data_IF_573126328830
#
_entry.id   IF_573126328830
#
_cell.length_a   1.000
_cell.length_b   1.000
_cell.length_c   1.000
_cell.angle_alpha   90.00
_cell.angle_beta   90.00
_cell.angle_gamma   90.00
#
_symmetry.space_group_name_H-M   'P 1'
#
loop_
_entity.id
_entity.type
_entity.pdbx_description
1 polymer ?
#
# COMPACT_ATOMS: atom_id res chain seq x y z
N UNK A 1 -28.75 20.48 16.90
CA UNK A 1 -30.09 20.55 16.60
C UNK A 1 -29.92 20.15 14.90
N UNK A 2 -31.09 19.83 14.17
CA UNK A 2 -30.95 19.10 13.61
C UNK A 2 -30.77 20.24 12.26
N UNK A 3 -29.54 20.34 11.09
CA UNK A 3 -29.35 20.94 9.80
C UNK A 3 -29.34 19.97 9.12
N UNK A 4 -30.05 20.85 7.69
CA UNK A 4 -29.96 19.85 6.09
C UNK A 4 -28.37 20.24 5.92
N UNK A 5 -27.56 19.95 4.90
CA UNK A 5 -26.49 20.05 4.13
C UNK A 5 -26.97 19.64 2.59
N UNK A 6 -26.57 20.51 2.30
CA UNK A 6 -26.95 20.20 0.76
C UNK A 6 -25.72 20.13 -0.07
N UNK A 7 -24.48 20.91 0.54
CA UNK A 7 -23.72 20.86 -0.31
C UNK A 7 -22.18 21.01 0.56
N UNK A 8 -20.88 21.33 -0.02
CA UNK A 8 -19.38 21.24 0.98
C UNK A 8 -19.70 23.05 1.36
N UNK A 9 -20.12 23.61 0.63
CA UNK A 9 -20.65 25.10 1.14
C UNK A 9 -21.45 25.41 2.45
N UNK A 10 -21.99 24.74 2.69
CA UNK A 10 -22.92 24.52 3.80
C UNK A 10 -22.61 23.70 5.08
N UNK A 11 -21.75 22.47 4.81
CA UNK A 11 -20.93 21.88 5.75
C UNK A 11 -19.93 23.10 6.57
N UNK A 12 -19.10 23.83 5.67
CA UNK A 12 -18.08 24.52 6.03
C UNK A 12 -18.75 25.42 6.48
N UNK A 13 -19.75 26.60 6.61
CA UNK A 13 -20.46 27.40 6.95
C UNK A 13 -20.98 26.91 8.74
N UNK A 14 -21.20 25.62 8.77
CA UNK A 14 -21.26 24.47 9.99
C UNK A 14 -20.16 24.24 10.52
N UNK A 15 -18.62 24.58 10.34
CA UNK A 15 -17.61 24.15 10.92
C UNK A 15 -16.98 22.82 10.74
N UNK A 16 -17.45 22.37 9.62
CA UNK A 16 -17.17 20.82 9.47
C UNK A 16 -16.10 21.23 8.03
N UNK A 17 -14.63 20.89 8.43
CA UNK A 17 -13.36 20.77 7.72
C UNK A 17 -13.38 19.00 7.31
N UNK A 18 -13.05 18.64 6.09
CA UNK A 18 -12.63 17.17 5.56
C UNK A 18 -11.19 17.62 5.09
N UNK A 19 -10.54 16.45 5.66
CA UNK A 19 -9.08 16.14 5.17
C UNK A 19 -9.28 15.01 4.28
N UNK A 20 -8.89 14.75 2.84
CA UNK A 20 -8.68 13.57 2.11
C UNK A 20 -8.05 12.54 2.50
N UNK A 21 -8.24 11.68 1.98
CA UNK A 21 -6.93 10.56 2.13
C UNK A 21 -6.09 10.82 0.82
N UNK A 22 -6.22 11.43 -0.53
CA UNK A 22 -5.15 12.25 -1.36
C UNK A 22 -5.47 13.60 -1.38
N UNK A 23 -4.01 14.19 -0.97
CA UNK A 23 -4.14 15.99 -0.81
C UNK A 23 -4.99 16.76 -1.71
N UNK A 24 -5.81 17.32 -1.51
CA UNK A 24 -6.57 18.35 -2.40
C UNK A 24 -5.91 19.90 -2.60
N UNK A 25 -4.39 20.11 -2.31
CA UNK A 25 -3.39 20.87 -2.40
C UNK A 25 -3.03 20.98 -3.88
N UNK A 26 -2.89 22.55 -4.28
CA UNK A 26 -2.51 22.89 -5.65
C UNK A 26 -1.16 22.75 -6.10
N UNK A 27 -0.27 21.84 -6.38
CA UNK A 27 1.51 21.70 -6.01
C UNK A 27 1.98 22.74 -6.40
N UNK A 28 1.78 23.90 -7.36
CA UNK A 28 2.32 24.73 -7.51
C UNK A 28 2.37 25.88 -6.96
N UNK A 29 1.30 26.52 -6.19
CA UNK A 29 1.06 27.62 -5.12
C UNK A 29 2.03 27.00 -4.10
N UNK A 30 2.01 28.52 -3.08
CA UNK A 30 2.25 28.32 -1.27
C UNK A 30 1.14 28.03 -1.00
N UNK A 31 1.78 27.91 0.17
CA UNK A 31 1.17 27.41 1.04
C UNK A 31 0.05 28.16 1.85
N UNK A 32 0.43 29.44 1.83
CA UNK A 32 -0.48 30.41 2.32
C UNK A 32 -1.84 30.71 1.15
N UNK A 33 -1.20 30.23 -0.38
CA UNK A 33 -2.13 30.80 -1.15
C UNK A 33 -3.15 29.27 -1.54
N UNK A 34 -2.60 27.92 -0.75
CA UNK A 34 -3.66 27.26 -0.62
C UNK A 34 -4.85 27.19 0.46
N UNK A 35 -4.10 27.73 1.53
CA UNK A 35 -5.14 27.71 2.63
C UNK A 35 -6.52 28.57 2.32
N UNK A 36 -6.07 29.85 1.52
CA UNK A 36 -6.75 30.61 0.77
C UNK A 36 -7.81 30.69 -0.12
N UNK A 37 -7.38 29.41 -0.77
CA UNK A 37 -8.04 28.81 -1.78
C UNK A 37 -9.68 28.56 -1.20
N UNK A 38 -11.00 29.38 -2.21
CA UNK A 38 -12.29 29.03 -0.92
C UNK A 38 -12.27 29.57 -0.10
N UNK A 39 -11.83 30.38 0.43
CA UNK A 39 -12.06 30.91 1.80
C UNK A 39 -12.23 32.60 1.33
N UNK A 40 -12.19 32.82 0.18
CA UNK A 40 -12.52 34.33 -0.08
C UNK A 40 -14.46 34.03 -0.57
N UNK A 41 -15.10 34.07 0.52
CA UNK A 41 -16.46 34.52 0.93
C UNK A 41 -16.75 35.85 -0.04
N UNK A 42 -16.37 36.80 -0.10
CA UNK A 42 -16.60 37.86 -0.64
C UNK A 42 -15.21 38.60 -1.98
N UNK A 43 -15.53 38.50 -3.06
CA UNK A 43 -15.03 39.00 -4.27
C UNK A 43 -14.07 40.20 -4.18
N UNK A 44 -15.08 41.16 -3.19
CA UNK A 44 -14.77 42.55 -3.21
C UNK A 44 -13.66 42.77 -1.60
N UNK A 45 -13.52 42.06 -1.03
CA UNK A 45 -12.84 42.18 0.23
C UNK A 45 -11.51 42.27 0.15
N UNK A 46 -10.73 43.55 0.09
CA UNK A 46 -9.01 43.33 0.39
C UNK A 46 -8.45 42.22 1.04
N UNK A 47 -7.42 41.10 0.30
CA UNK A 47 -7.32 40.10 1.02
C UNK A 47 -5.88 40.48 1.15
N UNK A 48 -5.42 40.33 2.67
CA UNK A 48 -3.43 40.38 2.93
C UNK A 48 -2.89 39.17 2.92
N UNK A 49 -2.66 38.71 1.89
CA UNK A 49 -1.29 37.79 2.27
C UNK A 49 -0.64 37.08 3.52
N UNK A 50 0.09 38.34 3.81
CA UNK A 50 0.83 38.77 4.77
C UNK A 50 -0.12 38.97 6.16
N UNK A 51 -1.24 39.56 6.36
CA UNK A 51 -2.22 38.81 7.09
C UNK A 51 -2.29 37.94 7.69
N UNK A 52 -3.00 36.85 6.32
CA UNK A 52 -3.11 34.90 6.31
C UNK A 52 -2.14 34.14 6.76
N UNK A 53 -0.83 34.63 6.30
CA UNK A 53 0.61 34.21 6.79
C UNK A 53 0.86 34.40 8.24
N UNK A 54 0.68 35.43 8.72
CA UNK A 54 0.52 35.23 10.50
C UNK A 54 -0.64 34.57 11.05
N UNK A 55 -1.68 34.50 10.60
CA UNK A 55 -2.59 33.41 10.99
C UNK A 55 -2.13 32.15 10.84
N UNK A 56 -1.84 31.48 9.73
CA UNK A 56 -1.58 30.55 9.56
C UNK A 56 -0.45 30.25 10.45
N UNK A 57 0.73 30.84 10.79
CA UNK A 57 1.80 30.82 11.88
C UNK A 57 1.45 30.16 12.96
N UNK A 58 0.18 31.49 13.82
CA UNK A 58 -0.51 31.62 14.41
C UNK A 58 -0.92 30.37 14.85
N UNK A 59 -1.65 29.27 13.96
CA UNK A 59 -2.35 28.41 14.05
C UNK A 59 -1.44 27.40 14.68
N UNK A 60 -0.38 27.43 13.02
CA UNK A 60 0.91 26.14 13.45
C UNK A 60 1.51 26.13 14.78
N UNK A 61 1.79 27.20 15.46
CA UNK A 61 2.49 27.39 16.62
C UNK A 61 0.98 26.84 18.12
N UNK A 62 0.00 26.98 17.78
CA UNK A 62 -1.57 26.99 18.47
C UNK A 62 -1.52 25.30 18.60
N UNK A 63 -1.11 24.55 17.28
CA UNK A 63 -1.18 23.18 17.58
C UNK A 63 -0.14 22.37 16.98
N UNK A 64 1.07 22.89 16.98
CA UNK A 64 2.15 22.12 16.21
C UNK A 64 2.74 21.62 15.14
N UNK A 65 2.05 22.23 14.56
CA UNK A 65 2.00 22.44 12.92
C UNK A 65 2.82 23.35 12.14
N UNK A 66 3.41 23.35 12.52
CA UNK A 66 4.43 24.60 11.96
C UNK A 66 5.02 24.25 10.44
N UNK A 67 4.80 25.02 9.63
CA UNK A 67 5.21 25.55 8.06
C UNK A 67 5.56 26.85 7.40
N UNK A 68 6.18 26.93 6.99
CA UNK A 68 6.54 28.36 6.25
C UNK A 68 5.25 28.10 5.13
N UNK A 69 4.54 29.82 5.31
CA UNK A 69 3.61 30.15 4.88
C UNK A 69 3.96 30.11 3.54
N UNK A 70 4.84 30.73 2.75
CA UNK A 70 5.89 31.24 1.77
C UNK A 70 6.73 30.26 0.99
N UNK A 71 6.54 28.77 1.55
CA UNK A 71 6.79 27.28 0.76
C UNK A 71 6.13 26.53 0.07
N UNK A 72 6.44 26.34 -1.36
CA UNK A 72 5.86 25.99 -2.46
C UNK A 72 5.83 24.79 -2.16
N UNK A 73 4.05 24.03 -2.49
CA UNK A 73 3.78 23.07 -1.67
C UNK A 73 4.23 22.16 -2.38
N UNK A 74 4.43 21.59 -3.64
CA UNK A 74 5.68 20.67 -4.36
C UNK A 74 7.11 20.11 -3.80
N UNK A 75 7.68 21.36 -3.25
CA UNK A 75 8.79 21.40 -2.27
C UNK A 75 8.73 20.69 -0.77
N UNK A 76 7.57 20.10 -0.67
CA UNK A 76 7.22 20.32 0.84
C UNK A 76 7.18 18.60 1.11
N UNK A 77 7.91 18.08 1.96
CA UNK A 77 7.42 16.29 2.50
C UNK A 77 5.86 16.23 2.70
N UNK A 78 5.42 15.26 2.41
CA UNK A 78 4.00 14.49 2.69
C UNK A 78 3.59 14.97 3.77
N UNK A 79 4.39 14.66 5.03
CA UNK A 79 4.10 15.24 6.54
C UNK A 79 3.62 16.29 6.68
N UNK A 80 4.32 17.07 5.89
CA UNK A 80 4.75 18.96 5.58
C UNK A 80 3.00 19.16 4.70
N UNK A 81 2.76 18.76 3.72
CA UNK A 81 2.22 19.08 3.00
C UNK A 81 0.18 18.31 4.09
N UNK A 82 0.45 17.45 4.49
CA UNK A 82 -0.68 17.14 5.72
C UNK A 82 -0.62 18.54 6.24
N UNK A 83 -0.21 18.84 7.35
CA UNK A 83 0.01 20.06 8.04
C UNK A 83 -0.40 21.12 7.27
N UNK A 84 -0.49 21.12 5.87
CA UNK A 84 -1.02 22.24 5.10
C UNK A 84 -2.76 22.30 4.97
N UNK A 85 -3.00 20.77 4.93
CA UNK A 85 -4.46 20.34 4.91
C UNK A 85 -5.47 20.34 5.69
N UNK A 86 -4.53 20.41 7.08
CA UNK A 86 -5.20 21.27 8.81
C UNK A 86 -5.13 22.32 8.63
N UNK A 87 -4.07 22.88 8.80
CA UNK A 87 -4.16 24.33 8.82
C UNK A 87 -5.33 24.76 8.06
N UNK A 88 -5.71 24.86 6.69
CA UNK A 88 -6.55 25.00 5.65
C UNK A 88 -7.72 24.98 6.31
N UNK A 89 -8.09 23.26 6.91
CA UNK A 89 -9.63 23.58 7.03
C UNK A 89 -9.50 24.35 8.62
N UNK A 90 -8.65 24.01 9.64
CA UNK A 90 -8.46 24.98 10.82
C UNK A 90 -8.79 26.62 10.42
N UNK A 91 -8.03 27.34 9.44
CA UNK A 91 -8.14 28.48 9.09
C UNK A 91 -9.50 28.85 8.76
N UNK A 92 -10.09 28.25 8.02
CA UNK A 92 -11.77 28.06 7.68
C UNK A 92 -12.79 28.27 8.85
N UNK A 93 -12.40 27.83 10.05
CA UNK A 93 -13.02 27.69 11.39
C UNK A 93 -13.72 26.25 11.48
N UNK A 94 -13.06 25.28 11.06
CA UNK A 94 -13.32 24.09 10.93
C UNK A 94 -13.57 23.97 13.12
N UNK A 95 -14.61 23.32 13.44
CA UNK A 95 -14.64 22.88 14.61
C UNK A 95 -14.74 21.38 14.90
N UNK A 96 -15.38 20.84 13.78
CA UNK A 96 -15.87 19.49 13.63
C UNK A 96 -15.01 18.88 12.23
N UNK A 97 -14.13 18.06 12.52
CA UNK A 97 -13.01 17.13 11.22
C UNK A 97 -13.16 16.13 10.82
N UNK A 98 -13.53 15.92 10.09
CA UNK A 98 -13.20 14.59 9.66
C UNK A 98 -12.05 14.51 8.66
N UNK A 99 -11.66 13.10 8.85
CA UNK A 99 -10.14 12.45 8.44
C UNK A 99 -10.21 11.01 8.23
N UNK A 100 -9.85 10.91 6.78
CA UNK A 100 -10.22 9.64 5.83
C UNK A 100 -8.97 9.50 5.61
N UNK A 101 -8.51 8.70 6.55
CA UNK A 101 -7.19 7.90 6.54
C UNK A 101 -5.82 8.52 6.76
N UNK A 102 -5.67 9.41 7.46
CA UNK A 102 -4.71 10.75 7.68
C UNK A 102 -3.66 9.98 7.66
N UNK A 103 -3.04 8.75 8.01
CA UNK A 103 -1.73 8.23 8.58
C UNK A 103 -1.23 7.09 7.60
N UNK A 104 -1.80 7.38 6.22
CA UNK A 104 -1.79 6.06 5.34
C UNK A 104 -0.12 6.60 5.05
N UNK A 105 0.68 7.41 4.78
CA UNK A 105 1.36 7.95 3.98
C UNK A 105 2.52 8.29 4.93
N UNK A 106 1.96 8.50 6.49
CA UNK A 106 2.83 8.65 7.36
C UNK A 106 3.97 7.81 8.25
N UNK A 107 5.13 8.25 8.58
CA UNK A 107 5.90 7.67 9.84
C UNK A 107 5.40 7.65 11.00
N UNK A 108 5.94 7.00 12.11
CA UNK A 108 5.33 6.71 13.26
C UNK A 108 5.36 8.06 13.79
N UNK A 109 6.28 8.09 13.72
CA UNK A 109 6.58 10.03 14.55
C UNK A 109 5.65 10.76 14.20
N UNK A 110 5.50 11.17 12.92
CA UNK A 110 4.54 12.10 12.22
C UNK A 110 3.09 11.33 12.65
N UNK A 111 2.82 10.06 12.77
CA UNK A 111 1.21 9.60 13.35
C UNK A 111 1.18 10.20 14.78
N UNK A 112 2.52 10.10 15.64
CA UNK A 112 2.08 10.26 17.01
C UNK A 112 2.16 12.09 17.12
N UNK A 113 2.68 12.80 15.85
CA UNK A 113 2.31 14.31 16.24
C UNK A 113 1.16 14.56 15.96
N UNK A 114 0.23 13.77 14.69
CA UNK A 114 -1.14 14.09 14.31
C UNK A 114 -1.65 13.54 15.23
N UNK A 115 -1.97 12.43 16.54
CA UNK A 115 -2.42 12.11 17.54
C UNK A 115 -2.53 13.10 18.35
N UNK A 116 -1.26 13.78 18.96
CA UNK A 116 -1.38 14.62 19.53
C UNK A 116 -2.08 15.79 19.08
N UNK A 117 -1.54 16.57 18.11
CA UNK A 117 -2.80 17.51 17.47
C UNK A 117 -4.16 17.12 17.47
N UNK A 118 -4.71 16.00 16.92
CA UNK A 118 -6.34 15.38 17.32
C UNK A 118 -6.21 15.31 18.77
N UNK A 119 -5.43 15.34 19.82
CA UNK A 119 -5.75 14.98 21.58
C UNK A 119 -6.34 16.76 21.91
N UNK A 120 -5.64 17.81 21.83
CA UNK A 120 -4.99 19.03 21.69
C UNK A 120 -6.51 19.84 21.30
N UNK A 121 -6.85 19.40 20.42
CA UNK A 121 -8.12 19.94 19.32
C UNK A 121 -8.80 19.62 20.42
N UNK A 122 -9.67 17.95 20.93
CA UNK A 122 -10.38 17.73 21.30
C UNK A 122 -10.67 18.20 22.62
N UNK A 123 -9.37 18.78 23.84
CA UNK A 123 -9.45 19.43 24.69
C UNK A 123 -9.83 20.57 24.18
N UNK A 124 -9.74 21.20 23.26
CA UNK A 124 -10.38 22.88 23.41
C UNK A 124 -11.79 22.82 22.90
N UNK A 125 -12.65 21.52 23.03
CA UNK A 125 -13.98 21.55 22.54
C UNK A 125 -14.47 21.39 21.18
N UNK A 126 -13.54 20.82 20.62
CA UNK A 126 -13.73 20.17 19.22
C UNK A 126 -14.15 19.06 18.53
N UNK A 127 -14.60 18.72 17.53
CA UNK A 127 -14.84 17.15 17.71
C UNK A 127 -14.15 16.40 16.34
N UNK A 128 -13.29 15.47 16.29
CA UNK A 128 -12.62 14.52 15.23
C UNK A 128 -14.10 13.26 14.81
N UNK A 129 -14.12 12.85 13.57
CA UNK A 129 -14.05 11.90 12.99
C UNK A 129 -13.03 11.49 12.16
N UNK A 130 -12.42 10.01 12.79
CA UNK A 130 -11.33 9.78 12.28
C UNK A 130 -11.89 8.44 11.93
N UNK A 131 -11.41 8.47 10.61
CA UNK A 131 -11.43 7.00 9.53
C UNK A 131 -10.23 6.57 9.24
N UNK A 132 -10.18 5.11 9.70
CA UNK A 132 -9.05 4.32 9.83
C UNK A 132 -9.02 2.70 9.52
N UNK A 133 -8.73 2.25 8.67
CA UNK A 133 -8.62 0.89 8.77
C UNK A 133 -7.33 -0.20 9.87
N UNK A 134 -6.72 0.98 10.34
CA UNK A 134 -5.53 0.39 11.23
C UNK A 134 -5.98 0.43 12.28
N UNK A 135 -6.84 -0.83 12.80
CA UNK A 135 -7.41 -0.87 14.36
C UNK A 135 -6.54 -0.10 16.12
N UNK A 136 -5.36 -0.59 15.81
CA UNK A 136 -4.31 0.21 16.46
C UNK A 136 -4.71 1.63 16.66
N UNK A 137 -4.66 2.47 15.66
CA UNK A 137 -4.25 3.58 15.43
C UNK A 137 -6.47 3.90 16.21
N UNK A 138 -7.09 3.60 15.75
CA UNK A 138 -8.33 3.61 16.42
C UNK A 138 -8.94 3.26 17.81
N UNK A 139 -7.86 2.51 18.26
CA UNK A 139 -8.00 2.17 19.87
C UNK A 139 -7.18 3.30 20.10
N UNK A 140 -6.19 3.75 19.85
CA UNK A 140 -5.38 4.62 20.65
C UNK A 140 -5.91 6.03 21.01
N UNK A 141 -6.85 6.17 19.41
CA UNK A 141 -7.41 7.97 19.63
C UNK A 141 -9.14 7.80 19.79
N UNK A 142 -9.22 7.08 19.59
CA UNK A 142 -11.03 7.46 19.72
C UNK A 142 -12.04 7.08 20.93
N UNK A 143 -12.84 7.99 21.10
CA UNK A 143 -13.33 7.45 22.29
C UNK A 143 -14.84 6.38 22.05
N UNK A 144 -15.12 6.72 20.88
CA UNK A 144 -15.95 6.17 20.35
C UNK A 144 -16.07 5.19 19.19
N UNK A 145 -16.59 4.14 18.80
CA UNK A 145 -16.22 2.99 17.42
C UNK A 145 -17.30 2.83 16.64
N UNK A 146 -17.31 3.57 15.57
CA UNK A 146 -18.57 3.00 14.81
C UNK A 146 -17.47 1.95 13.63
N UNK A 147 -18.29 0.64 13.92
CA UNK A 147 -18.07 -0.21 12.68
C UNK A 147 -18.88 0.17 11.30
N UNK A 148 -18.50 0.40 9.93
CA UNK A 148 -19.23 0.54 8.76
C UNK A 148 -19.04 -1.06 8.20
N UNK A 149 -19.21 -1.60 7.27
CA UNK A 149 -19.18 -2.85 6.57
C UNK A 149 -20.25 -2.86 5.40
N UNK A 150 -20.09 -2.72 4.33
CA UNK A 150 -20.45 -2.63 3.12
C UNK A 150 -21.99 -1.34 3.19
N UNK A 151 -21.15 -0.35 3.78
CA UNK A 151 -22.48 0.88 3.42
C UNK A 151 -23.02 0.94 4.68
N UNK A 152 -23.30 0.32 5.88
CA UNK A 152 -24.00 -0.20 6.95
C UNK A 152 -23.40 -0.29 8.22
N UNK A 153 -23.93 0.63 9.29
CA UNK A 153 -23.11 0.77 10.40
C UNK A 153 -24.00 -1.25 11.08
N UNK A 154 -22.28 -1.86 11.20
CA UNK A 154 -22.83 -3.13 11.96
C UNK A 154 -22.82 -3.40 13.54
N UNK A 155 -22.01 -2.07 14.12
CA UNK A 155 -22.01 -1.94 15.64
C UNK A 155 -21.44 -0.64 15.45
N UNK A 156 -21.67 -0.51 16.63
CA UNK A 156 -21.30 0.58 17.61
C UNK A 156 -20.39 0.34 19.39
N UNK A 157 -18.98 0.74 19.27
CA UNK A 157 -18.32 0.20 21.07
C UNK A 157 -17.89 1.42 21.32
N UNK A 158 -18.03 1.47 22.72
CA UNK A 158 -17.01 2.66 23.55
C UNK A 158 -15.80 1.90 23.66
N UNK A 159 -14.87 3.03 23.36
CA UNK A 159 -13.69 2.78 23.62
C UNK A 159 -13.00 1.41 24.60
N UNK A 160 -13.29 1.70 25.75
CA UNK A 160 -12.86 1.08 27.34
C UNK A 160 -13.26 -0.54 26.78
N UNK A 161 -13.99 -0.78 25.92
CA UNK A 161 -14.63 -2.00 25.74
C UNK A 161 -14.21 -2.64 24.21
N UNK A 162 -13.61 -1.71 23.61
CA UNK A 162 -13.16 -2.64 22.05
C UNK A 162 -11.98 -3.43 22.42
N UNK A 163 -12.00 -4.52 21.78
CA UNK A 163 -10.28 -4.83 21.47
C UNK A 163 -9.84 -5.10 19.72
N UNK A 164 -8.75 -5.10 19.46
CA UNK A 164 -8.40 -5.53 18.33
C UNK A 164 -9.75 -6.97 17.32
N UNK A 165 -9.30 -7.84 18.38
CA UNK A 165 -10.12 -9.01 17.30
C UNK A 165 -11.93 -8.79 17.13
N UNK A 166 -12.14 -8.17 18.27
CA UNK A 166 -13.75 -7.74 18.08
C UNK A 166 -13.89 -6.70 16.90
N UNK A 167 -13.45 -5.88 16.68
CA UNK A 167 -13.48 -4.66 15.95
C UNK A 167 -13.12 -5.48 14.66
N UNK A 168 -11.65 -6.11 14.14
CA UNK A 168 -11.68 -7.12 13.08
C UNK A 168 -12.89 -8.33 12.67
N UNK A 169 -13.29 -9.10 14.11
CA UNK A 169 -14.62 -9.44 13.37
C UNK A 169 -15.77 -9.03 12.35
N UNK A 170 -16.09 -7.94 13.35
CA UNK A 170 -17.01 -7.15 12.69
C UNK A 170 -16.64 -6.25 11.61
N UNK A 171 -15.66 -6.20 11.49
CA UNK A 171 -15.45 -5.40 10.22
C UNK A 171 -14.90 -6.77 8.85
N UNK A 172 -14.61 -7.67 8.97
CA UNK A 172 -14.89 -9.02 8.14
C UNK A 172 -16.22 -9.86 8.22
N UNK A 173 -16.84 -9.92 9.38
CA UNK A 173 -18.41 -10.84 9.51
C UNK A 173 -18.12 -11.82 9.37
N UNK A 174 -17.26 -12.55 9.90
CA UNK A 174 -16.76 -13.87 10.31
C UNK A 174 -15.21 -13.81 11.06
N UNK A 175 -15.39 -15.17 12.01
CA UNK A 175 -14.17 -15.55 12.80
C UNK A 175 -12.65 -15.12 11.61
N UNK A 176 -12.27 -14.21 11.84
CA UNK A 176 -10.83 -14.44 11.05
C UNK A 176 -10.79 -15.47 12.07
N UNK A 177 -10.12 -16.09 11.04
CA UNK A 177 -9.45 -17.78 11.32
C UNK A 177 -7.81 -16.98 11.48
N UNK A 178 -6.87 -17.21 12.40
CA UNK A 178 -5.75 -17.67 12.29
C UNK A 178 -5.19 -18.39 11.38
N UNK A 179 -4.84 -17.11 10.76
CA UNK A 179 -3.70 -17.98 9.20
C UNK A 179 -2.61 -19.11 10.57
N UNK A 180 -2.92 -19.98 10.54
CA UNK A 180 -1.92 -21.17 11.19
C UNK A 180 -1.66 -21.65 9.60
N UNK A 181 -0.34 -21.42 9.58
CA UNK A 181 0.24 -21.76 8.46
C UNK A 181 0.28 -23.22 9.23
N UNK A 182 0.16 -24.07 8.46
CA UNK A 182 -0.04 -25.76 8.98
C UNK A 182 1.70 -25.58 8.28
N UNK A 183 2.75 -26.07 9.24
CA UNK A 183 3.62 -26.40 8.81
C UNK A 183 3.77 -27.68 8.22
N UNK A 184 2.98 -28.19 6.85
CA UNK A 184 3.51 -29.24 6.27
C UNK A 184 5.30 -29.50 6.43
N UNK A 185 5.75 -29.49 7.15
CA UNK A 185 7.22 -30.76 7.21
C UNK A 185 6.97 -31.52 6.53
N UNK A 186 7.41 -31.48 5.07
CA UNK A 186 7.51 -32.16 4.00
C UNK A 186 8.92 -32.15 3.35
N UNK A 187 10.11 -31.83 3.52
CA UNK A 187 11.11 -32.57 2.86
C UNK A 187 12.83 -32.43 3.01
N UNK A 188 13.06 -33.59 4.11
CA UNK A 188 14.20 -34.04 4.13
C UNK A 188 15.38 -34.34 2.56
N UNK A 189 15.45 -33.33 1.51
CA UNK A 189 16.00 -33.51 0.86
C UNK A 189 16.62 -32.13 0.15
N UNK A 190 17.95 -31.54 -0.10
CA UNK A 190 18.66 -30.45 -0.74
C UNK A 190 17.68 -30.38 -1.75
N UNK A 191 16.60 -28.93 -1.62
CA UNK A 191 15.78 -28.40 -2.42
C UNK A 191 16.36 -27.33 -3.01
N UNK A 192 16.62 -27.80 -4.69
CA UNK A 192 17.43 -26.96 -5.65
C UNK A 192 16.24 -25.93 -5.45
N UNK A 193 16.87 -24.24 -4.85
CA UNK A 193 16.12 -23.13 -5.29
C UNK A 193 16.01 -22.87 -6.74
N UNK A 194 14.51 -22.34 -6.65
CA UNK A 194 14.15 -21.63 -8.14
C UNK A 194 14.69 -20.54 -8.49
N UNK A 195 14.55 -19.63 -7.68
CA UNK A 195 15.60 -18.06 -7.90
C UNK A 195 16.61 -18.19 -6.73
N UNK A 196 17.89 -17.86 -8.09
CA UNK A 196 19.15 -18.49 -7.26
C UNK A 196 19.87 -16.67 -7.74
N UNK A 197 19.56 -15.17 -6.83
CA UNK A 197 20.72 -14.53 -7.09
C UNK A 197 22.28 -14.31 -6.54
N UNK A 198 23.06 -14.20 -7.61
CA UNK A 198 24.74 -14.17 -6.82
C UNK A 198 24.96 -13.07 -7.11
N UNK A 199 25.69 -12.13 -5.88
CA UNK A 199 26.47 -11.01 -5.87
C UNK A 199 25.75 -10.01 -6.95
N UNK A 200 24.45 -9.58 -6.85
CA UNK A 200 23.64 -9.24 -7.65
C UNK A 200 24.01 -7.23 -7.46
N UNK A 201 24.71 -6.27 -8.35
CA UNK A 201 24.57 -4.71 -8.04
C UNK A 201 23.50 -4.22 -9.24
N UNK A 202 22.99 -3.26 -8.60
CA UNK A 202 21.94 -2.74 -9.51
C UNK A 202 22.05 -1.01 -9.18
N UNK A 203 21.87 0.14 -9.55
CA UNK A 203 22.09 1.11 -9.71
C UNK A 203 20.60 2.20 -9.09
N UNK A 204 20.47 2.84 -8.40
CA UNK A 204 19.48 3.49 -8.12
C UNK A 204 19.36 4.61 -9.19
N UNK A 205 17.89 5.39 -9.08
CA UNK A 205 17.93 6.45 -10.26
C UNK A 205 18.99 7.48 -10.34
N UNK A 206 19.21 7.78 -8.77
CA UNK A 206 20.52 8.72 -8.59
C UNK A 206 21.69 8.25 -9.05
N UNK A 207 21.95 6.96 -9.06
CA UNK A 207 23.27 6.79 -9.95
C UNK A 207 23.82 5.97 -8.44
N UNK A 208 23.75 5.69 -7.58
CA UNK A 208 24.56 5.08 -6.21
C UNK A 208 24.38 3.80 -6.38
N UNK A 209 24.65 2.89 -6.20
CA UNK A 209 24.24 1.45 -5.70
C UNK A 209 23.50 1.05 -4.75
N UNK A 210 21.95 1.06 -5.19
CA UNK A 210 20.63 0.85 -4.41
C UNK A 210 20.86 -0.76 -4.22
N UNK A 211 21.44 -1.71 -4.88
CA UNK A 211 21.65 -3.28 -4.40
C UNK A 211 23.12 -2.95 -4.42
N UNK A 212 23.40 -3.90 -3.49
CA UNK A 212 25.00 -3.98 -3.53
C UNK A 212 25.67 -5.71 -3.25
N UNK A 213 25.77 -6.81 -3.85
CA UNK A 213 26.52 -7.69 -3.70
C UNK A 213 25.50 -8.66 -2.62
N UNK A 214 23.99 -8.29 -3.56
CA UNK A 214 23.05 -9.50 -2.46
C UNK A 214 23.23 -10.69 -3.53
N UNK A 215 23.05 -11.69 -2.47
CA UNK A 215 22.68 -12.81 -2.58
C UNK A 215 21.64 -13.39 -1.83
N UNK A 216 20.40 -14.18 -2.50
CA UNK A 216 19.72 -14.66 -2.03
C UNK A 216 19.03 -15.71 -2.85
N UNK A 217 18.76 -16.80 -2.08
CA UNK A 217 17.52 -18.19 -2.50
C UNK A 217 16.22 -18.06 -2.33
N UNK A 218 15.35 -18.38 -3.07
CA UNK A 218 14.01 -18.67 -2.74
C UNK A 218 13.77 -20.54 -3.58
N UNK A 219 13.31 -21.26 -2.78
CA UNK A 219 12.02 -22.57 -2.59
C UNK A 219 11.29 -23.15 -3.34
N UNK A 220 10.95 -23.47 -4.31
CA UNK A 220 9.57 -23.99 -4.48
C UNK A 220 8.91 -24.40 -3.32
N UNK A 221 7.64 -23.59 -3.20
CA UNK A 221 6.64 -24.02 -2.42
C UNK A 221 7.01 -23.07 -0.98
N UNK A 222 7.73 -22.05 -0.95
CA UNK A 222 7.88 -21.36 -0.14
C UNK A 222 7.39 -20.05 -0.01
N UNK A 223 7.38 -18.84 0.82
CA UNK A 223 7.32 -17.74 0.94
C UNK A 223 8.47 -17.16 1.45
N UNK A 224 9.15 -16.43 0.76
CA UNK A 224 10.22 -15.73 1.06
C UNK A 224 9.91 -14.11 1.63
N UNK A 225 10.35 -13.75 2.62
CA UNK A 225 10.11 -12.63 3.28
C UNK A 225 11.12 -11.37 2.92
N UNK A 226 11.01 -10.10 2.30
CA UNK A 226 11.60 -9.15 2.75
C UNK A 226 11.18 -7.90 3.85
N UNK A 227 12.36 -8.18 4.92
CA UNK A 227 11.85 -7.13 5.25
C UNK A 227 13.04 -5.72 5.60
N UNK A 228 12.52 -5.12 5.58
CA UNK A 228 13.50 -3.56 5.52
C UNK A 228 12.80 -2.00 5.54
N UNK A 229 12.97 -1.03 5.94
CA UNK A 229 12.82 0.25 6.15
C UNK A 229 12.63 0.92 4.36
N UNK A 230 11.82 1.02 4.05
CA UNK A 230 10.87 1.60 2.28
C UNK A 230 12.35 2.68 2.00
N UNK A 231 13.22 2.37 0.70
CA UNK A 231 14.48 3.13 0.12
C UNK A 231 15.88 2.53 0.46
N UNK A 232 15.34 1.16 0.60
CA UNK A 232 16.87 0.09 0.61
C UNK A 232 17.35 -0.75 -0.18
N UNK A 233 16.74 -0.43 -1.18
CA UNK A 233 16.83 -1.21 -2.72
C UNK A 233 15.88 -2.20 -2.79
N UNK A 234 14.91 -2.28 -2.11
CA UNK A 234 13.77 -3.06 -2.00
C UNK A 234 13.03 -2.94 -3.91
N UNK A 235 12.98 -1.92 -4.37
CA UNK A 235 12.23 -1.45 -5.76
C UNK A 235 13.16 -2.11 -6.80
N UNK A 236 14.81 -1.44 -6.55
CA UNK A 236 15.61 -1.85 -7.37
C UNK A 236 15.77 -3.35 -7.68
N UNK A 237 15.74 -4.07 -6.76
CA UNK A 237 15.45 -5.46 -6.32
C UNK A 237 14.71 -6.18 -7.41
N UNK A 238 13.78 -5.64 -7.33
CA UNK A 238 12.29 -6.47 -8.01
C UNK A 238 12.07 -6.07 -8.98
N UNK A 239 12.43 -4.82 -9.72
CA UNK A 239 12.55 -4.14 -10.89
C UNK A 239 13.75 -4.99 -11.74
N UNK A 240 14.82 -5.05 -11.34
CA UNK A 240 15.90 -5.80 -11.73
C UNK A 240 15.64 -7.36 -12.10
N UNK A 241 14.88 -8.11 -11.06
CA UNK A 241 14.29 -9.56 -10.78
C UNK A 241 13.15 -9.66 -12.13
N UNK A 242 12.45 -8.23 -12.77
CA UNK A 242 11.67 -8.30 -13.65
C UNK A 242 12.03 -7.75 -14.58
N UNK A 243 12.94 -7.50 -15.14
CA UNK A 243 13.83 -7.09 -16.45
C UNK A 243 13.33 -5.64 -16.65
N UNK A 244 12.90 -4.94 -15.54
CA UNK A 244 12.77 -3.15 -15.51
C UNK A 244 13.71 -2.25 -15.57
N UNK A 245 14.57 -3.05 -14.89
CA UNK A 245 16.10 -1.99 -14.62
C UNK A 245 17.21 -2.98 -14.74
N UNK A 246 18.31 -2.89 -15.54
CA UNK A 246 19.70 -3.12 -16.01
C UNK A 246 20.15 -3.65 -14.52
N UNK A 247 20.86 -4.66 -14.47
CA UNK A 247 21.47 -5.52 -13.96
C UNK A 247 23.23 -4.73 -14.29
N UNK A 248 23.59 -4.38 -13.27
CA UNK A 248 25.20 -4.08 -13.25
C UNK A 248 26.22 -4.90 -13.19
N UNK A 249 26.08 -5.88 -12.36
CA UNK A 249 26.96 -6.93 -11.64
C UNK A 249 26.44 -7.98 -11.26
N UNK A 250 26.45 -9.24 -11.57
CA UNK A 250 26.19 -10.51 -10.76
C UNK A 250 24.87 -11.51 -11.54
N UNK A 251 24.32 -12.01 -11.02
CA UNK A 251 23.66 -12.84 -11.66
C UNK A 251 22.33 -13.17 -11.48
N UNK A 252 21.20 -13.42 -12.00
CA UNK A 252 19.71 -13.89 -11.55
C UNK A 252 19.57 -15.30 -12.47
N UNK A 253 19.64 -16.33 -11.94
CA UNK A 253 18.87 -17.64 -12.06
C UNK A 253 17.49 -17.75 -11.97
N UNK A 254 16.62 -18.16 -12.81
CA UNK A 254 15.00 -19.12 -12.50
C UNK A 254 15.41 -20.45 -13.32
N UNK A 255 15.37 -21.61 -12.08
CA UNK A 255 15.47 -22.82 -12.52
C UNK A 255 16.68 -23.08 -13.44
N UNK A 256 17.89 -22.46 -12.86
CA UNK A 256 18.79 -22.47 -13.49
C UNK A 256 18.91 -21.93 -15.04
N UNK A 257 18.19 -21.09 -15.38
CA UNK A 257 17.92 -20.15 -16.45
C UNK A 257 18.68 -18.71 -16.30
N UNK A 258 19.80 -17.86 -16.97
CA UNK A 258 20.10 -16.89 -16.41
C UNK A 258 18.36 -15.72 -17.00
N UNK A 259 18.39 -14.79 -16.02
CA UNK A 259 17.23 -13.61 -16.33
C UNK A 259 18.33 -12.87 -16.48
N UNK A 260 19.61 -12.57 -16.20
CA UNK A 260 20.26 -11.25 -15.80
C UNK A 260 20.19 -10.56 -17.25
N UNK A 261 19.85 -10.44 -18.25
CA UNK A 261 19.97 -9.78 -19.26
C UNK A 261 18.62 -9.99 -20.32
N UNK A 262 17.89 -10.67 -19.74
CA UNK A 262 16.38 -11.04 -19.95
C UNK A 262 15.19 -9.61 -20.21
N UNK A 263 14.88 -9.67 -21.14
CA UNK A 263 13.75 -8.70 -21.26
C UNK A 263 11.92 -8.75 -20.68
N UNK A 264 11.51 -8.32 -19.88
CA UNK A 264 10.56 -8.33 -19.04
C UNK A 264 9.31 -9.34 -19.81
N UNK A 265 9.05 -9.14 -21.31
CA UNK A 265 8.11 -10.47 -21.91
C UNK A 265 8.77 -11.68 -21.74
N UNK A 266 10.30 -11.98 -21.90
CA UNK A 266 10.69 -13.21 -21.42
C UNK A 266 10.88 -13.71 -20.05
N UNK A 267 10.53 -12.92 -19.52
CA UNK A 267 10.63 -13.35 -17.91
C UNK A 267 9.20 -13.61 -17.68
N UNK A 268 8.21 -13.18 -18.50
CA UNK A 268 7.01 -13.73 -18.03
C UNK A 268 6.77 -15.18 -18.46
N UNK A 269 7.16 -14.82 -19.73
CA UNK A 269 7.39 -16.67 -20.54
C UNK A 269 7.82 -17.56 -19.75
N UNK A 270 8.78 -16.90 -19.15
CA UNK A 270 9.83 -18.15 -17.79
C UNK A 270 8.57 -18.23 -16.67
N UNK A 271 7.11 -18.04 -16.72
CA UNK A 271 6.56 -17.96 -15.80
C UNK A 271 6.82 -17.36 -14.16
N UNK A 272 7.48 -15.82 -14.16
CA UNK A 272 7.08 -15.13 -13.15
C UNK A 272 6.17 -14.18 -13.50
N UNK A 273 5.34 -13.85 -12.40
CA UNK A 273 4.41 -13.20 -11.92
C UNK A 273 4.90 -11.86 -10.91
N UNK A 274 4.44 -10.93 -11.53
CA UNK A 274 4.96 -9.79 -10.42
C UNK A 274 3.38 -8.86 -10.05
N UNK A 275 3.47 -8.57 -8.99
CA UNK A 275 2.61 -7.72 -7.87
C UNK A 275 3.12 -6.38 -7.60
N UNK A 276 2.85 -5.81 -8.21
CA UNK A 276 3.96 -4.31 -8.07
C UNK A 276 3.24 -3.26 -6.41
N UNK A 277 4.09 -2.70 -5.91
CA UNK A 277 3.61 -1.81 -5.06
C UNK A 277 2.45 -0.76 -5.25
N UNK A 278 2.44 -0.18 -6.47
CA UNK A 278 1.15 0.71 -7.10
C UNK A 278 0.68 -0.11 -8.10
N UNK A 279 -0.76 -0.22 -7.89
CA UNK A 279 -1.34 -0.68 -9.03
C UNK A 279 -2.50 0.24 -9.65
N UNK A 280 -1.95 1.40 -9.61
CA UNK A 280 -2.22 2.54 -10.60
C UNK A 280 -1.50 2.56 -11.74
N UNK A 281 -0.05 2.83 -11.14
CA UNK A 281 0.59 3.12 -11.78
C UNK A 281 1.66 1.92 -12.95
N UNK A 282 1.85 0.44 -12.42
CA UNK A 282 2.48 -0.46 -12.84
C UNK A 282 1.52 -1.83 -13.14
N UNK A 283 0.76 -1.63 -12.08
CA UNK A 283 -0.64 -3.14 -11.98
C UNK A 283 -1.63 -2.70 -13.28
N UNK A 284 -1.94 -2.08 -13.57
CA UNK A 284 -3.52 -1.80 -14.11
C UNK A 284 -3.60 -0.14 -15.26
N UNK A 285 -3.97 -0.88 -16.41
CA UNK A 285 -4.26 0.55 -17.66
C UNK A 285 -6.00 0.73 -17.12
N UNK A 286 -5.83 1.77 -16.60
CA UNK A 286 -7.10 2.35 -15.74
C UNK A 286 -8.44 2.60 -16.74
N UNK A 287 -8.15 3.10 -18.00
CA UNK A 287 -9.14 3.22 -18.81
C UNK A 287 -9.63 1.95 -20.14
N UNK A 288 -8.97 1.10 -19.63
CA UNK A 288 -9.33 -0.51 -19.92
C UNK A 288 -10.17 -1.25 -19.45
N UNK A 289 -10.92 -2.33 -20.17
CA UNK A 289 -11.98 -3.12 -19.22
C UNK A 289 -11.34 -3.78 -18.33
N UNK A 290 -11.70 -4.65 -17.39
CA UNK A 290 -11.38 -5.51 -16.77
C UNK A 290 -10.80 -6.46 -17.46
N UNK A 291 -11.54 -7.50 -18.47
CA UNK A 291 -11.67 -9.04 -19.20
C UNK A 291 -9.97 -8.15 -19.97
N UNK A 292 -9.99 -6.95 -20.83
CA UNK A 292 -8.56 -6.25 -21.23
C UNK A 292 -7.32 -6.67 -20.13
N UNK A 293 -7.59 -5.98 -18.74
CA UNK A 293 -6.53 -5.60 -18.03
C UNK A 293 -6.17 -7.68 -17.81
N UNK A 294 -7.32 -8.79 -17.47
CA UNK A 294 -7.18 -9.74 -17.36
C UNK A 294 -6.26 -10.41 -18.20
N UNK A 295 -6.26 -10.13 -19.84
CA UNK A 295 -5.15 -10.91 -20.85
C UNK A 295 -4.36 -9.96 -20.88
N UNK A 296 -4.11 -9.30 -20.65
CA UNK A 296 -2.79 -7.94 -20.88
C UNK A 296 -1.74 -8.47 -21.12
N UNK A 297 -0.92 -9.76 -20.31
CA UNK A 297 -0.10 -10.23 -20.33
C UNK A 297 0.09 -11.62 -21.35
N UNK A 298 -0.77 -11.95 -21.97
CA UNK A 298 -0.77 -13.20 -22.60
C UNK A 298 -1.95 -12.80 -24.08
N UNK A 299 -2.19 -11.89 -24.31
CA UNK A 299 -3.35 -11.11 -25.51
C UNK A 299 -2.87 -11.82 -26.77
N UNK A 300 -1.55 -12.00 -27.34
CA UNK A 300 -0.79 -12.35 -28.11
C UNK A 300 -0.82 -13.75 -28.42
N UNK A 301 -1.04 -14.82 -27.18
CA UNK A 301 -1.37 -15.91 -27.22
C UNK A 301 -2.87 -17.04 -27.43
N UNK A 302 -2.83 -17.50 -27.93
CA UNK A 302 -4.19 -18.40 -27.96
C UNK A 302 -4.28 -18.52 -26.41
N UNK A 303 -5.65 -18.71 -26.17
CA UNK A 303 -6.71 -18.67 -27.27
C UNK A 303 -7.07 -17.21 -28.01
N UNK A 304 -6.29 -16.00 -26.87
CA UNK A 304 -6.93 -15.10 -26.90
C UNK A 304 -6.37 -14.13 -28.50
N UNK A 305 -5.57 -14.99 -29.19
CA UNK A 305 -4.61 -14.36 -30.35
C UNK A 305 -5.16 -15.57 -31.57
N UNK A 306 -5.36 -15.43 -32.56
CA UNK A 306 -5.29 -15.77 -34.00
C UNK A 306 -4.56 -15.29 -35.00
N UNK A 307 -3.69 -15.54 -35.89
CA UNK A 307 -3.21 -14.86 -36.51
C UNK A 307 -3.30 -13.26 -36.03
N UNK A 308 -2.72 -12.75 -35.19
CA UNK A 308 -3.11 -11.41 -34.29
C UNK A 308 -4.03 -10.66 -34.86
N UNK A 309 -5.25 -11.74 -35.00
CA UNK A 309 -6.25 -10.96 -34.36
C UNK A 309 -7.10 -11.16 -33.24
N UNK A 310 -7.46 -10.44 -32.18
CA UNK A 310 -7.68 -11.33 -31.35
C UNK A 310 -9.13 -11.00 -30.89
N UNK A 311 -9.20 -12.38 -30.05
CA UNK A 311 -10.79 -12.89 -29.76
C UNK A 311 -11.67 -12.98 -29.11
N UNK A 312 -12.55 -11.97 -28.98
CA UNK A 312 -13.13 -11.22 -28.66
C UNK A 312 -13.80 -12.15 -27.60
N UNK A 313 -14.57 -12.90 -28.10
CA UNK A 313 -15.42 -14.09 -27.39
C UNK A 313 -14.79 -14.95 -26.89
N UNK A 314 -13.29 -15.65 -26.62
CA UNK A 314 -12.25 -16.21 -25.95
C UNK A 314 -11.94 -15.12 -24.53
N UNK A 315 -12.09 -14.05 -24.75
CA UNK A 315 -11.21 -13.18 -24.08
C UNK A 315 -12.82 -12.93 -22.60
N UNK A 316 -13.59 -13.04 -23.05
CA UNK A 316 -14.86 -12.80 -22.30
C UNK A 316 -15.49 -14.03 -21.91
N UNK A 317 -14.87 -15.10 -22.45
CA UNK A 317 -15.30 -16.24 -21.65
C UNK A 317 -14.54 -16.29 -20.60
N UNK A 318 -13.21 -16.28 -20.97
CA UNK A 318 -12.26 -16.18 -20.10
C UNK A 318 -12.44 -15.54 -18.67
N UNK A 319 -12.64 -14.31 -18.87
CA UNK A 319 -12.72 -13.06 -18.10
C UNK A 319 -14.12 -13.72 -17.02
N UNK A 320 -14.96 -13.71 -17.55
CA UNK A 320 -16.25 -14.28 -16.93
C UNK A 320 -15.71 -15.29 -16.24
N UNK A 321 -14.89 -16.47 -16.71
CA UNK A 321 -13.99 -17.57 -15.26
C UNK A 321 -13.76 -16.90 -14.15
N UNK A 322 -12.35 -15.83 -14.52
CA UNK A 322 -11.83 -15.15 -13.54
C UNK A 322 -12.54 -14.26 -12.88
N UNK A 323 -13.45 -13.78 -13.16
CA UNK A 323 -13.72 -12.73 -12.41
C UNK A 323 -15.13 -13.27 -11.10
N UNK A 324 -15.32 -14.74 -11.57
CA UNK A 324 -16.15 -15.25 -10.67
C UNK A 324 -15.30 -15.96 -9.55
N UNK A 325 -14.36 -17.00 -10.07
CA UNK A 325 -13.35 -17.76 -9.69
C UNK A 325 -12.26 -17.09 -8.84
N UNK A 326 -12.58 -15.28 -9.03
CA UNK A 326 -11.60 -14.67 -8.10
C UNK A 326 -12.27 -13.75 -7.08
N UNK A 327 -13.79 -13.69 -7.32
CA UNK A 327 -14.81 -12.67 -6.64
C UNK A 327 -14.79 -11.32 -7.06
N UNK A 328 -14.24 -11.03 -7.96
CA UNK A 328 -14.21 -9.52 -8.90
C UNK A 328 -15.90 -9.00 -8.72
N UNK A 329 -15.79 -7.90 -7.91
CA UNK A 329 -17.01 -7.39 -7.93
C UNK A 329 -16.80 -6.19 -9.01
N UNK A 330 -17.62 -6.27 -10.10
CA UNK A 330 -18.12 -5.93 -10.89
C UNK A 330 -19.26 -6.07 -11.79
N UNK A 331 -20.01 -4.69 -12.39
CA UNK A 331 -21.41 -4.93 -13.41
C UNK A 331 -21.05 -5.80 -13.93
N UNK A 332 -19.97 -5.45 -15.40
CA UNK A 332 -19.65 -6.12 -16.03
C UNK A 332 -18.29 -6.77 -16.70
N UNK A 333 -17.64 -7.30 -17.67
CA UNK A 333 -16.64 -7.68 -17.78
C UNK A 333 -15.79 -6.27 -18.58
N UNK A 334 -16.95 -5.92 -19.40
CA UNK A 334 -16.12 -4.58 -20.01
C UNK A 334 -15.78 -3.30 -19.31
N UNK A 335 -16.06 -3.56 -18.24
CA UNK A 335 -16.51 -2.55 -17.19
C UNK A 335 -14.93 -1.90 -17.15
N UNK A 336 -14.63 -0.29 -17.48
CA UNK A 336 -13.13 0.06 -17.11
C UNK A 336 -12.91 0.10 -16.34
N UNK A 337 -11.57 -0.44 -15.33
CA UNK A 337 -11.16 -0.73 -14.15
C UNK A 337 -11.06 0.30 -12.86
N UNK A 338 -11.26 1.66 -13.49
CA UNK A 338 -10.89 2.85 -12.73
C UNK A 338 -12.41 2.90 -11.75
N UNK A 339 -13.03 2.25 -12.40
CA UNK A 339 -14.91 2.29 -11.58
C UNK A 339 -14.47 1.32 -10.40
N UNK A 340 -13.72 0.76 -10.29
CA UNK A 340 -13.33 -0.96 -9.07
C UNK A 340 -13.08 -0.07 -7.77
N UNK A 341 -13.81 -0.58 -6.87
CA UNK A 341 -12.84 -0.44 -5.85
C UNK A 341 -11.54 -0.98 -5.45
N UNK A 342 -10.52 -0.43 -4.83
CA UNK A 342 -9.15 -0.38 -4.66
C UNK A 342 -9.04 -2.10 -4.13
N UNK A 343 -9.97 -2.75 -3.38
CA UNK A 343 -9.80 -4.33 -3.25
C UNK A 343 -10.40 -5.39 -4.86
N UNK A 344 -11.13 -4.62 -5.38
CA UNK A 344 -11.48 -5.26 -6.65
C UNK A 344 -10.38 -5.20 -7.94
N UNK A 345 -9.50 -3.82 -8.07
CA UNK A 345 -8.79 -3.64 -8.81
C UNK A 345 -7.54 -4.56 -8.07
N UNK A 346 -6.78 -4.95 -7.11
CA UNK A 346 -5.90 -5.29 -6.67
C UNK A 346 -6.47 -7.16 -6.84
N UNK A 347 -7.78 -7.42 -7.16
CA UNK A 347 -8.25 -8.89 -6.97
C UNK A 347 -7.57 -9.01 -9.11
N UNK A 348 -7.98 -7.84 -9.85
CA UNK A 348 -7.63 -8.40 -10.96
C UNK A 348 -6.07 -8.21 -11.12
N UNK A 349 -4.98 -7.56 -10.69
CA UNK A 349 -3.67 -7.78 -10.48
C UNK A 349 -3.71 -9.21 -9.78
N UNK A 350 -4.28 -9.06 -8.99
CA UNK A 350 -3.45 -10.59 -8.48
C UNK A 350 -4.17 -11.75 -9.67
N UNK A 351 -5.16 -12.17 -10.12
CA UNK A 351 -5.75 -12.96 -10.74
C UNK A 351 -5.11 -13.00 -12.26
N UNK A 352 -4.57 -11.71 -12.76
CA UNK A 352 -3.62 -12.15 -13.84
C UNK A 352 -2.10 -12.22 -13.57
N UNK A 353 -1.68 -11.79 -12.39
CA UNK A 353 -0.84 -12.06 -12.22
C UNK A 353 -0.17 -13.52 -11.94
N UNK A 354 -1.29 -14.43 -10.78
CA UNK A 354 -1.31 -16.11 -10.90
C UNK A 354 -1.12 -16.45 -12.11
N UNK A 355 -1.79 -15.95 -12.72
CA UNK A 355 -2.10 -16.51 -14.68
C UNK A 355 -1.20 -17.34 -14.71
N UNK A 356 0.04 -16.07 -14.70
CA UNK A 356 1.79 -16.29 -15.28
C UNK A 356 2.42 -16.55 -14.45
N UNK A 357 2.08 -16.74 -13.31
CA UNK A 357 3.31 -17.15 -12.04
C UNK A 357 3.61 -19.05 -12.05
N UNK A 358 3.95 -19.41 -13.12
CA UNK A 358 3.95 -21.17 -12.98
C UNK A 358 5.65 -21.32 -12.22
N UNK A 359 6.28 -20.38 -11.75
CA UNK A 359 7.33 -20.93 -10.99
C UNK A 359 7.61 -19.98 -9.95
N UNK A 360 7.12 -18.56 -10.20
CA UNK A 360 7.92 -17.33 -9.33
C UNK A 360 6.85 -16.81 -8.98
N UNK A 361 6.39 -15.84 -7.78
CA UNK A 361 5.40 -14.69 -7.83
C UNK A 361 6.00 -13.46 -6.98
N UNK A 362 6.29 -12.62 -7.40
CA UNK A 362 6.90 -11.44 -6.95
C UNK A 362 5.72 -10.52 -6.81
N UNK A 363 5.75 -10.49 -5.00
CA UNK A 363 4.97 -9.63 -4.26
C UNK A 363 5.02 -8.31 -3.64
N UNK A 364 5.21 -7.30 -4.33
CA UNK A 364 5.42 -6.27 -3.53
C UNK A 364 4.71 -5.58 -3.10
N UNK A 365 4.11 -5.10 -1.87
CA UNK A 365 3.28 -4.56 -0.91
C UNK A 365 2.39 -4.66 -1.34
N UNK A 366 1.65 -6.21 -1.54
CA UNK A 366 0.48 -6.82 -2.03
C UNK A 366 -0.92 -6.38 -1.28
N UNK A 367 -0.57 -5.83 0.15
CA UNK A 367 -2.32 -5.84 0.76
C UNK A 367 -2.25 -3.96 0.84
N UNK A 368 -1.36 -3.01 0.12
CA UNK A 368 -0.98 -1.28 0.10
C UNK A 368 -2.47 -0.88 0.00
N UNK A 369 -3.29 0.04 0.85
CA UNK A 369 -4.48 0.68 0.96
C UNK A 369 -5.27 -0.37 0.74
N UNK A 370 -5.69 -1.60 0.82
CA UNK A 370 -6.54 -2.43 1.01
C UNK A 370 -7.60 -2.44 2.54
N UNK A 371 -8.98 -2.79 2.59
CA UNK A 371 -9.50 -3.32 3.56
C UNK A 371 -8.88 -4.24 4.21
N UNK A 372 -9.23 -4.67 5.59
CA UNK A 372 -8.88 -5.91 6.45
C UNK A 372 -9.53 -7.05 5.69
N UNK A 373 -10.45 -7.20 5.14
CA UNK A 373 -11.19 -8.36 3.96
C UNK A 373 -10.32 -8.69 3.20
N UNK A 374 -9.89 -7.30 2.47
CA UNK A 374 -9.34 -7.70 1.00
C UNK A 374 -7.93 -8.02 1.34
N UNK A 375 -7.34 -7.38 2.48
CA UNK A 375 -5.85 -7.96 2.79
C UNK A 375 -5.96 -9.58 3.20
N UNK A 376 -6.94 -9.92 3.84
CA UNK A 376 -6.77 -11.47 4.02
C UNK A 376 -7.62 -12.47 3.10
N UNK A 377 -7.76 -12.01 1.97
CA UNK A 377 -8.08 -12.83 0.86
C UNK A 377 -7.01 -12.42 0.18
N UNK A 378 -6.20 -11.34 -0.04
CA UNK A 378 -4.77 -11.93 -0.82
C UNK A 378 -3.84 -12.78 -0.16
N UNK A 379 -3.63 -12.40 1.45
CA UNK A 379 -2.92 -13.34 2.26
C UNK A 379 -3.07 -15.09 2.21
N UNK A 380 -4.43 -15.30 1.49
CA UNK A 380 -5.17 -16.69 1.21
C UNK A 380 -4.66 -16.80 -0.02
N UNK A 381 -4.70 -16.04 -1.14
CA UNK A 381 -4.24 -16.33 -2.53
C UNK A 381 -2.51 -16.38 -2.15
N UNK A 382 -1.84 -15.85 -1.76
CA UNK A 382 -0.40 -16.26 -1.85
C UNK A 382 -0.18 -17.15 -1.09
N UNK A 383 -0.86 -17.84 0.10
CA UNK A 383 -0.50 -18.90 0.80
C UNK A 383 -1.06 -20.46 -0.24
N UNK A 384 -2.08 -20.00 -0.93
CA UNK A 384 -2.34 -21.11 -1.99
C UNK A 384 -1.67 -21.36 -2.93
N UNK A 385 -0.74 -19.67 -3.27
CA UNK A 385 0.05 -19.95 -4.81
C UNK A 385 1.44 -20.68 -3.97
N UNK A 386 1.76 -20.27 -2.59
CA UNK A 386 2.95 -21.21 -1.95
C UNK A 386 2.41 -22.84 -1.64
N UNK A 387 1.26 -23.50 -1.29
CA UNK A 387 0.99 -24.56 -1.30
C UNK A 387 0.50 -25.17 -2.94
N UNK A 388 0.81 -24.80 -3.80
CA UNK A 388 0.64 -25.32 -5.41
C UNK A 388 2.19 -25.49 -5.71
N UNK A 389 3.16 -24.89 -4.86
CA UNK A 389 4.64 -25.53 -5.09
C UNK A 389 4.94 -23.84 -6.00
N UNK A 390 5.14 -23.07 -6.06
CA UNK A 390 5.26 -21.74 -6.37
C UNK A 390 5.83 -21.19 -5.14
N UNK A 391 6.82 -20.46 -5.63
CA UNK A 391 8.34 -19.61 -4.66
C UNK A 391 7.30 -18.47 -4.86
N UNK A 392 7.09 -17.61 -3.46
CA UNK A 392 6.88 -16.53 -3.77
C UNK A 392 7.71 -15.41 -3.05
N UNK A 393 7.91 -14.13 -3.18
CA UNK A 393 9.03 -13.32 -2.99
C UNK A 393 8.12 -12.28 -2.34
N UNK A 394 7.97 -12.27 -0.95
CA UNK A 394 6.93 -11.21 -0.46
C UNK A 394 7.79 -9.88 0.12
N UNK A 395 7.41 -8.83 -0.80
CA UNK A 395 8.31 -7.86 -0.41
C UNK A 395 7.32 -6.92 0.58
N UNK A 396 7.32 -6.28 1.48
CA UNK A 396 6.35 -5.47 2.44
C UNK A 396 7.34 -4.92 3.32
N UNK A 397 6.84 -3.32 3.81
CA UNK A 397 6.97 -2.84 4.83
C UNK A 397 5.77 -2.95 5.84
N UNK A 398 4.66 -3.64 5.98
CA UNK A 398 4.17 -4.10 7.32
C UNK A 398 4.80 -5.67 7.37
N UNK A 399 5.67 -5.09 8.72
CA UNK A 399 6.69 -6.62 9.57
C UNK A 399 5.78 -7.70 10.05
N UNK A 400 3.81 -6.96 10.41
CA UNK A 400 3.50 -8.08 10.88
C UNK A 400 2.95 -9.09 9.37
N UNK A 401 2.96 -8.21 8.30
CA UNK A 401 2.71 -8.95 7.27
C UNK A 401 3.64 -9.99 6.79
N UNK A 402 4.82 -9.68 6.35
CA UNK A 402 6.28 -10.34 6.32
C UNK A 402 5.93 -11.28 7.45
N UNK A 403 6.22 -11.38 8.84
CA UNK A 403 6.25 -12.26 9.92
C UNK A 403 4.33 -13.37 9.69
N UNK A 404 3.25 -13.49 9.40
CA UNK A 404 2.70 -14.23 9.05
C UNK A 404 2.58 -14.95 8.15
N UNK A 405 2.81 -14.76 7.32
CA UNK A 405 3.33 -15.36 6.05
C UNK A 405 4.16 -16.05 5.54
N UNK A 406 5.68 -15.92 6.31
CA UNK A 406 6.94 -15.70 5.30
C UNK A 406 7.47 -17.63 6.11
N UNK A 407 8.29 -18.32 5.37
CA UNK A 407 8.60 -18.87 5.57
C UNK A 407 9.75 -19.50 6.40
N UNK A 408 10.53 -18.21 5.78
CA UNK A 408 11.90 -17.36 6.02
C UNK A 408 12.14 -16.05 5.58
N UNK A 409 12.45 -15.28 6.25
CA UNK A 409 12.89 -13.88 6.76
C UNK A 409 14.14 -12.78 6.17
N UNK A 410 14.24 -12.56 4.75
CA UNK A 410 15.74 -11.66 5.14
C UNK A 410 15.51 -10.21 5.32
N UNK A 411 16.54 -9.75 6.12
CA UNK A 411 16.59 -8.21 6.34
C UNK A 411 17.66 -7.51 5.79
N UNK A 412 17.28 -6.54 4.82
CA UNK A 412 17.81 -5.58 3.85
C UNK A 412 17.64 -4.51 4.22
N UNK A 413 19.27 -3.59 4.19
CA UNK A 413 19.37 -2.61 4.75
C UNK A 413 20.64 -2.31 3.58
N UNK A 414 20.81 -1.13 3.43
CA UNK A 414 21.82 -0.55 2.18
C UNK A 414 21.84 -1.61 1.24
N UNK A 415 20.90 -1.83 0.32
CA UNK A 415 20.55 -2.91 -0.38
C UNK A 415 21.58 -4.82 0.00
N UNK A 416 21.55 -4.43 0.80
CA UNK A 416 22.33 -5.46 0.91
C UNK A 416 21.33 -6.70 2.15
N UNK A 417 21.43 -8.11 1.62
CA UNK A 417 20.79 -8.80 3.11
C UNK A 417 21.78 -8.76 4.04
N UNK A 418 21.30 -8.31 5.35
CA UNK A 418 22.07 -8.60 6.56
C UNK A 418 22.13 -9.64 7.01
N UNK A 419 21.28 -10.52 7.09
CA UNK A 419 20.56 -12.01 7.54
C UNK A 419 19.44 -12.77 7.19
N UNK A 420 19.25 -13.53 6.98
CA UNK A 420 18.18 -14.77 6.52
C UNK A 420 17.99 -15.58 7.64
N UNK A 421 16.49 -15.65 7.99
CA UNK A 421 16.35 -16.23 9.31
C UNK A 421 14.91 -16.88 8.74
N UNK A 422 15.39 -18.10 9.60
CA UNK A 422 13.92 -19.17 9.12
C UNK A 422 12.93 -18.82 10.43
N UNK A 423 11.49 -19.51 10.06
CA UNK A 423 9.96 -19.06 10.99
C UNK A 423 10.49 -19.38 12.21
N UNK A 424 11.09 -20.41 12.56
CA UNK A 424 10.87 -21.20 13.89
C UNK A 424 11.99 -20.50 14.90
N UNK A 425 13.12 -19.75 14.09
CA UNK A 425 13.92 -18.79 15.25
C UNK A 425 13.87 -17.36 15.13
N UNK A 426 12.83 -16.48 14.40
CA UNK A 426 12.33 -15.37 14.04
C UNK A 426 12.64 -14.64 15.56
N UNK A 427 13.20 -13.60 15.95
CA UNK A 427 13.44 -12.68 16.85
C UNK A 427 13.08 -11.58 16.35
N UNK A 428 11.55 -10.91 17.12
CA UNK A 428 11.33 -9.82 16.69
C UNK A 428 12.04 -8.42 17.23
N UNK A 429 12.96 -8.77 18.25
CA UNK A 429 14.02 -7.46 18.49
C UNK A 429 14.94 -7.42 18.09
N UNK A 430 15.75 -8.49 17.46
CA UNK A 430 16.77 -9.04 16.03
C UNK A 430 16.19 -8.11 15.11
N UNK A 431 14.78 -8.97 14.15
CA UNK A 431 14.41 -8.01 13.38
C UNK A 431 14.55 -6.60 13.42
N UNK A 432 14.15 -6.03 14.39
CA UNK A 432 13.78 -4.99 14.54
C UNK A 432 15.45 -3.88 14.63
N UNK A 433 16.40 -4.48 15.17
CA UNK A 433 17.84 -4.16 15.48
C UNK A 433 18.61 -3.92 13.52
N UNK A 434 18.36 -5.43 13.20
CA UNK A 434 18.84 -5.03 11.69
C UNK A 434 18.37 -4.43 10.53
N UNK A 435 16.74 -4.27 11.05
CA UNK A 435 16.53 -3.09 9.95
C UNK A 435 16.73 -2.06 9.99
N UNK A 436 17.34 -1.44 11.14
CA UNK A 436 18.18 -0.01 11.60
C UNK A 436 19.39 -0.47 11.29
N UNK A 437 19.74 -1.37 10.63
CA UNK A 437 21.23 -1.48 10.01
C UNK A 437 22.29 -1.93 11.57
N UNK A 438 21.67 -2.11 12.49
CA UNK A 438 22.77 -2.60 13.97
C UNK A 438 22.70 -4.04 13.91
N UNK A 439 23.66 -4.63 13.36
CA UNK A 439 24.24 -5.69 13.64
C UNK A 439 24.69 -6.45 14.80
N UNK A 440 24.78 -7.31 15.85
CA UNK A 440 25.38 -7.83 16.61
C UNK A 440 26.59 -7.93 16.76
N UNK A 441 27.22 -7.14 16.92
CA UNK A 441 28.88 -7.44 16.81
C UNK A 441 29.10 -8.41 17.50
N UNK A 442 30.01 -9.34 16.37
CA UNK A 442 30.36 -10.66 16.69
C UNK A 442 31.71 -10.41 17.69
#
# INVERSE_FOLDING_TARGET
>A
RIVNIESPRDAMKLGIGMIHQHFTLVPVHSVVENVILGAITDPRGSFSIEETAKEIKKLGDTYGLEVDPFATVNQLPVEMQQRVEILKALYRGANVLIMDEPTAVLTPQSTEMLFNFIRDFRKAGNSVIFISHKLNEVLEIADRIVVLRSGRVVGEIPREKATEQELARMMVGHELGEIKLKAENNTSGKKEPILCIENLKVRGNLGHLAVDALNLEIFAGEIHGIAGVSGNGQDELTEALYGLRPVREGNIFLNGTPLTKCKTHNIIDLGVGYIPADRHKEGLVLDMSVEENLVLKGFDLSPFSRKGILQEGSIRQYATQVIESYAIKTPTPDTPVRYLSGGNQQKVVIAREIAVARFLLIAVQPTRGLDIGSTEYVHQILLKARNEGRGVLLISTELSEILSLSDRISVIYRGRILKTIDRQDIDMDEIGLLMMGVTARQ
#
